data_IF_253360644512
#
_entry.id   IF_253360644512
#
_cell.length_a   1.000
_cell.length_b   1.000
_cell.length_c   1.000
_cell.angle_alpha   90.00
_cell.angle_beta   90.00
_cell.angle_gamma   90.00
#
_symmetry.space_group_name_H-M   'P 1'
#
loop_
_entity.id
_entity.type
_entity.pdbx_description
1 polymer ?
#
# COMPACT_ATOMS: atom_id res chain seq x y z
N UNK A 1 -22.34 30.30 25.11
CA UNK A 1 -22.20 29.75 23.92
C UNK A 1 -21.35 28.37 24.57
N UNK A 2 -21.69 27.35 24.81
CA UNK A 2 -21.42 26.11 25.57
C UNK A 2 -20.28 25.30 24.13
N UNK A 3 -19.04 25.80 24.37
CA UNK A 3 -17.59 24.90 23.95
C UNK A 3 -18.34 23.71 23.95
N UNK A 4 -18.68 22.72 22.26
CA UNK A 4 -18.64 21.40 22.61
C UNK A 4 -17.48 21.09 22.03
N UNK A 5 -16.94 20.14 23.12
CA UNK A 5 -15.70 19.37 22.59
C UNK A 5 -15.78 18.35 22.09
N UNK A 6 -15.27 18.12 21.05
CA UNK A 6 -15.59 16.69 20.08
C UNK A 6 -14.27 16.13 20.70
N UNK A 7 -12.83 16.56 21.71
CA UNK A 7 -11.99 15.23 21.55
C UNK A 7 -11.78 15.59 22.80
N UNK A 8 -12.99 14.95 23.58
CA UNK A 8 -12.68 14.99 25.42
C UNK A 8 -11.99 13.50 25.19
N UNK A 9 -12.16 12.74 24.79
CA UNK A 9 -11.42 11.48 25.67
C UNK A 9 -10.03 11.61 24.70
N UNK A 10 -9.38 12.33 23.98
CA UNK A 10 -8.36 11.99 23.44
C UNK A 10 -7.03 12.34 24.12
N UNK A 11 -6.31 11.10 24.28
CA UNK A 11 -4.58 11.11 25.09
C UNK A 11 -3.66 11.65 24.02
N UNK A 12 -3.57 10.79 23.02
CA UNK A 12 -2.81 10.50 21.83
C UNK A 12 -2.77 11.59 20.83
N UNK A 13 -1.91 11.75 19.91
CA UNK A 13 -1.50 12.52 18.71
C UNK A 13 -2.41 11.10 17.59
N UNK A 14 -2.42 10.06 17.95
CA UNK A 14 -2.96 8.58 16.80
C UNK A 14 -4.52 9.14 17.69
N UNK A 15 -4.67 8.85 19.28
CA UNK A 15 -6.01 8.86 19.48
C UNK A 15 -7.35 10.39 18.59
N UNK A 16 -6.11 11.67 18.76
CA UNK A 16 -6.66 12.48 18.23
C UNK A 16 -7.27 12.47 16.71
N UNK A 17 -6.42 11.77 15.80
CA UNK A 17 -6.84 11.62 14.39
C UNK A 17 -7.51 10.25 14.13
N UNK A 18 -7.56 9.32 15.08
CA UNK A 18 -8.76 8.06 15.26
C UNK A 18 -10.18 8.65 15.72
N UNK A 19 -10.20 9.68 16.13
CA UNK A 19 -11.39 10.45 16.50
C UNK A 19 -12.06 11.28 15.80
N UNK A 20 -11.08 12.12 15.22
CA UNK A 20 -11.03 13.09 14.11
C UNK A 20 -11.93 12.33 13.09
N UNK A 21 -11.18 11.44 12.67
CA UNK A 21 -11.48 10.14 11.49
C UNK A 21 -13.14 9.63 11.49
N UNK A 22 -13.25 8.99 12.85
CA UNK A 22 -14.65 8.99 13.28
C UNK A 22 -15.78 9.56 13.02
N UNK A 23 -15.27 11.32 13.69
CA UNK A 23 -16.18 12.24 13.76
C UNK A 23 -16.79 12.52 11.75
N UNK A 24 -15.64 12.67 11.17
CA UNK A 24 -15.65 13.22 9.96
C UNK A 24 -16.48 12.38 9.15
N UNK A 25 -16.15 10.93 9.10
CA UNK A 25 -17.09 9.70 8.94
C UNK A 25 -18.44 10.27 9.50
N UNK A 26 -18.93 10.89 10.60
CA UNK A 26 -20.17 10.67 11.23
C UNK A 26 -21.04 12.00 10.40
N UNK A 27 -20.00 12.91 10.41
CA UNK A 27 -20.66 14.26 10.15
C UNK A 27 -20.56 15.00 8.47
N UNK A 28 -19.99 14.00 7.71
CA UNK A 28 -19.26 14.39 6.17
C UNK A 28 -20.53 14.94 5.43
N UNK A 29 -20.53 15.90 4.95
CA UNK A 29 -21.64 16.69 4.15
C UNK A 29 -22.02 15.86 3.31
N UNK A 30 -21.49 14.68 2.41
CA UNK A 30 -22.31 13.87 1.63
C UNK A 30 -22.53 12.39 2.01
N UNK A 31 -22.63 12.41 3.81
CA UNK A 31 -23.54 11.16 3.93
C UNK A 31 -24.65 11.36 4.39
N UNK A 32 -25.96 10.16 4.33
CA UNK A 32 -26.71 10.70 5.01
C UNK A 32 -27.05 11.14 6.50
N UNK A 33 -27.56 12.62 6.88
CA UNK A 33 -27.33 13.22 8.02
C UNK A 33 -25.83 13.93 8.64
N UNK A 34 -25.23 13.82 7.77
CA UNK A 34 -24.19 15.02 7.06
C UNK A 34 -24.65 16.12 7.82
N UNK A 35 -23.51 17.33 8.44
CA UNK A 35 -23.71 18.74 8.44
C UNK A 35 -22.50 19.54 8.81
N UNK A 36 -22.62 20.14 7.44
CA UNK A 36 -21.66 21.58 7.64
C UNK A 36 -21.14 22.10 8.42
N UNK A 37 -21.76 22.22 9.48
CA UNK A 37 -21.46 23.42 9.92
C UNK A 37 -21.15 22.73 11.55
N UNK A 38 -21.13 21.56 11.76
CA UNK A 38 -20.62 20.65 12.77
C UNK A 38 -19.36 20.16 12.06
N UNK A 39 -18.93 19.78 11.03
CA UNK A 39 -17.67 19.81 10.62
C UNK A 39 -16.82 20.79 10.47
N UNK A 40 -17.29 21.96 10.22
CA UNK A 40 -16.87 23.05 10.65
C UNK A 40 -15.97 23.18 11.85
N UNK A 41 -17.08 22.71 12.81
CA UNK A 41 -16.53 22.70 14.48
C UNK A 41 -15.59 21.54 14.41
N UNK A 42 -15.69 20.51 14.11
CA UNK A 42 -14.86 20.03 14.29
C UNK A 42 -13.20 19.77 13.30
N UNK A 43 -13.33 20.38 12.55
CA UNK A 43 -12.53 21.07 12.06
C UNK A 43 -11.15 22.16 12.38
N UNK A 44 -12.25 22.95 12.97
CA UNK A 44 -11.67 23.81 13.73
C UNK A 44 -11.24 23.46 14.90
N UNK A 45 -11.67 22.69 15.59
CA UNK A 45 -11.23 21.89 17.22
C UNK A 45 -9.92 21.19 17.13
N UNK A 46 -10.02 20.16 15.81
CA UNK A 46 -8.86 19.53 15.19
C UNK A 46 -7.16 20.50 14.94
N UNK A 47 -8.05 21.42 14.27
CA UNK A 47 -6.88 22.35 13.53
C UNK A 47 -6.25 23.11 15.06
N UNK A 48 -6.64 23.03 15.98
CA UNK A 48 -6.35 23.71 16.87
C UNK A 48 -5.35 22.97 18.30
N UNK A 49 -6.06 21.86 18.53
CA UNK A 49 -5.70 20.14 18.79
C UNK A 49 -4.31 20.11 18.37
N UNK A 50 -4.26 19.44 17.26
CA UNK A 50 -2.81 18.82 16.37
C UNK A 50 -1.56 19.63 16.59
N UNK A 51 -1.14 20.91 16.35
CA UNK A 51 0.26 21.26 16.55
C UNK A 51 0.28 20.88 18.17
N UNK A 52 -0.17 21.02 19.09
CA UNK A 52 0.31 20.42 20.70
C UNK A 52 -0.07 19.53 20.70
N UNK A 53 -0.35 18.40 20.35
CA UNK A 53 -0.40 16.73 20.15
C UNK A 53 0.69 16.56 19.53
N UNK A 54 1.27 17.17 18.52
CA UNK A 54 2.55 16.77 17.65
C UNK A 54 3.35 16.98 18.06
N UNK A 55 3.36 18.11 18.82
CA UNK A 55 4.28 18.73 19.75
C UNK A 55 5.15 17.61 20.93
N UNK A 56 4.13 17.35 21.49
CA UNK A 56 3.85 16.13 22.62
C UNK A 56 4.76 15.01 22.31
N UNK A 57 3.83 14.60 20.89
CA UNK A 57 4.59 13.56 20.48
C UNK A 57 5.56 13.25 19.64
N UNK A 58 6.18 14.48 19.56
CA UNK A 58 7.69 14.45 18.95
C UNK A 58 8.65 14.85 19.74
N UNK A 59 8.02 15.29 21.56
CA UNK A 59 8.74 14.79 22.41
C UNK A 59 9.35 13.64 22.66
N UNK A 60 8.93 12.25 22.59
CA UNK A 60 9.00 10.72 23.36
C UNK A 60 9.34 10.25 21.77
N UNK A 61 8.72 10.37 20.52
CA UNK A 61 8.64 9.41 19.29
C UNK A 61 10.08 9.34 18.82
N UNK A 62 10.53 7.85 18.48
CA UNK A 62 12.11 7.82 17.49
C UNK A 62 12.24 8.74 16.41
N UNK A 63 10.91 8.76 16.07
CA UNK A 63 10.39 9.32 14.65
C UNK A 63 9.86 10.43 14.54
N UNK A 64 9.82 12.09 14.68
CA UNK A 64 9.35 13.14 14.73
C UNK A 64 8.25 13.05 13.78
N UNK A 65 6.65 13.14 14.35
CA UNK A 65 5.60 13.64 12.77
C UNK A 65 6.04 14.90 12.28
N UNK A 66 5.88 14.77 10.93
CA UNK A 66 5.80 16.24 10.19
C UNK A 66 4.77 16.37 9.65
N UNK A 67 3.90 15.82 9.82
CA UNK A 67 2.39 15.51 8.91
C UNK A 67 1.87 17.34 9.47
N UNK A 68 1.25 17.60 9.11
CA UNK A 68 -0.21 18.77 9.48
C UNK A 68 -1.45 18.35 9.15
N UNK A 69 -2.08 19.37 10.54
CA UNK A 69 -3.68 19.34 10.32
C UNK A 69 -3.85 19.40 8.94
N UNK A 70 -4.02 20.20 8.00
CA UNK A 70 -4.30 20.03 6.54
C UNK A 70 -3.98 18.96 5.72
N UNK A 71 -2.76 18.55 5.67
CA UNK A 71 -2.58 16.73 5.24
C UNK A 71 -3.62 16.15 5.44
N UNK A 72 -3.35 16.04 7.16
CA UNK A 72 -4.21 14.89 7.48
C UNK A 72 -6.13 15.13 7.36
N UNK A 73 -6.34 15.83 7.57
CA UNK A 73 -7.95 16.17 6.78
C UNK A 73 -8.15 15.50 5.98
N UNK A 74 -7.44 16.49 4.35
CA UNK A 74 -7.61 15.76 3.09
C UNK A 74 -7.48 14.60 2.50
N UNK A 75 -6.93 14.08 3.27
CA UNK A 75 -7.01 12.52 3.81
C UNK A 75 -8.21 11.82 3.81
N UNK A 76 -8.80 11.96 4.53
CA UNK A 76 -10.13 11.48 4.96
C UNK A 76 -11.31 11.96 4.27
N UNK A 77 -11.49 12.94 3.37
CA UNK A 77 -12.50 13.71 2.85
C UNK A 77 -12.69 12.99 1.51
N UNK A 78 -12.45 12.06 1.30
CA UNK A 78 -13.30 10.81 -0.05
C UNK A 78 -13.86 10.02 0.50
N UNK A 79 -15.18 9.91 0.50
CA UNK A 79 -16.19 8.97 1.15
C UNK A 79 -15.46 7.34 0.16
N UNK A 80 -14.48 7.49 -0.36
CA UNK A 80 -13.91 6.37 -1.35
C UNK A 80 -12.89 5.98 -0.78
N UNK A 81 -12.15 7.07 -0.49
CA UNK A 81 -10.53 6.99 -0.15
C UNK A 81 -9.77 6.29 0.20
N UNK A 82 -8.79 5.21 -0.15
CA UNK A 82 -8.57 4.35 0.77
C UNK A 82 -6.78 4.43 0.58
N UNK A 83 -5.89 4.65 1.21
CA UNK A 83 -4.48 4.98 0.85
C UNK A 83 -4.01 3.43 2.04
N UNK A 84 -3.02 2.61 1.10
CA UNK A 84 -2.19 1.27 1.80
C UNK A 84 -1.68 1.91 2.86
N UNK A 85 -1.06 1.11 3.87
CA UNK A 85 -0.33 1.84 4.99
C UNK A 85 1.18 2.06 4.13
N UNK A 86 1.97 1.42 2.80
CA UNK A 86 3.01 1.78 2.30
C UNK A 86 2.83 2.72 1.36
N UNK A 87 2.13 3.41 1.25
CA UNK A 87 1.51 4.66 0.12
C UNK A 87 2.48 5.80 0.31
N UNK A 88 3.21 6.08 -0.67
CA UNK A 88 4.09 7.38 -0.72
C UNK A 88 3.62 8.24 -2.29
N UNK A 89 3.11 9.38 -1.90
CA UNK A 89 2.66 10.19 -3.17
C UNK A 89 4.19 10.43 -4.35
N UNK A 90 5.64 10.37 -4.27
CA UNK A 90 6.74 10.57 -4.62
C UNK A 90 7.18 9.36 -5.47
N UNK A 91 6.34 8.08 -4.62
CA UNK A 91 6.51 6.46 -5.16
C UNK A 91 6.01 6.35 -6.73
N UNK A 92 6.67 5.98 -7.58
CA UNK A 92 6.40 5.65 -9.19
C UNK A 92 5.66 4.73 -9.05
N UNK A 93 5.04 3.89 -10.39
CA UNK A 93 4.34 2.57 -10.14
C UNK A 93 5.26 1.33 -10.61
N UNK A 94 6.30 2.36 -11.32
CA UNK A 94 7.90 1.31 -11.57
C UNK A 94 8.53 0.89 -10.78
N UNK A 95 8.73 1.19 -9.70
CA UNK A 95 9.62 1.39 -8.15
C UNK A 95 8.16 -0.49 -7.12
N UNK A 96 7.08 0.47 -7.34
CA UNK A 96 5.95 -0.42 -6.64
C UNK A 96 6.16 -1.90 -7.20
N UNK A 97 6.49 -1.79 -8.58
CA UNK A 97 6.66 -3.34 -9.49
C UNK A 97 8.14 -3.90 -8.66
N UNK A 98 8.78 -3.27 -8.85
CA UNK A 98 10.58 -3.59 -8.41
C UNK A 98 9.98 -4.42 -7.02
N UNK A 99 9.31 -3.70 -5.81
CA UNK A 99 9.20 -4.20 -4.73
C UNK A 99 7.99 -5.42 -4.96
N UNK A 100 7.51 -5.18 -5.68
CA UNK A 100 6.48 -6.87 -5.78
C UNK A 100 7.30 -7.83 -6.28
N UNK A 101 8.63 -7.42 -7.06
CA UNK A 101 9.17 -8.75 -7.55
C UNK A 101 10.49 -9.36 -6.98
N UNK A 102 10.47 -8.35 -6.15
CA UNK A 102 11.51 -8.64 -4.54
C UNK A 102 10.92 -9.18 -3.84
N UNK A 103 9.98 -8.97 -3.27
CA UNK A 103 8.72 -9.70 -2.78
C UNK A 103 8.64 -10.52 -2.90
N UNK A 104 7.84 -10.75 -4.19
CA UNK A 104 7.44 -12.39 -4.40
C UNK A 104 8.88 -13.54 -4.36
N UNK A 105 10.07 -13.39 -4.92
CA UNK A 105 11.30 -13.41 -4.74
C UNK A 105 11.71 -13.72 -3.39
N UNK A 106 11.50 -13.24 -2.51
CA UNK A 106 11.95 -13.62 -1.30
C UNK A 106 10.73 -14.61 -0.35
N UNK A 107 9.38 -14.12 -0.48
CA UNK A 107 8.19 -15.22 -0.04
C UNK A 107 8.49 -16.31 -0.67
N UNK A 108 8.18 -16.21 -2.08
CA UNK A 108 7.82 -17.44 -2.86
C UNK A 108 8.96 -18.06 -3.94
N UNK A 109 10.50 -18.02 -3.69
CA UNK A 109 10.98 -18.63 -4.04
C UNK A 109 10.90 -19.54 -5.31
N UNK A 110 10.10 -20.68 -5.27
CA UNK A 110 9.53 -21.75 -5.75
C UNK A 110 8.68 -21.09 -6.82
N UNK A 111 8.20 -20.00 -6.92
CA UNK A 111 6.75 -19.73 -7.99
C UNK A 111 7.73 -18.31 -8.96
N UNK A 112 7.16 -18.59 -9.74
CA UNK A 112 7.60 -17.53 -11.10
C UNK A 112 6.57 -16.40 -11.60
N UNK A 113 6.63 -15.23 -11.13
CA UNK A 113 5.76 -14.31 -11.05
C UNK A 113 6.19 -13.45 -12.71
N UNK A 114 5.18 -13.02 -13.18
CA UNK A 114 5.71 -11.99 -14.13
C UNK A 114 4.87 -10.55 -13.84
N UNK A 115 5.60 -9.86 -13.22
CA UNK A 115 5.35 -8.28 -12.40
C UNK A 115 5.70 -7.03 -13.36
N UNK A 116 4.55 -6.92 -14.26
CA UNK A 116 4.73 -6.12 -15.46
C UNK A 116 4.21 -4.82 -15.18
N UNK A 117 4.91 -3.27 -15.43
CA UNK A 117 4.15 -2.09 -15.30
C UNK A 117 4.16 -1.88 -17.04
N UNK A 118 3.26 -1.23 -16.85
CA UNK A 118 2.49 -0.08 -18.22
C UNK A 118 1.98 1.07 -17.93
N UNK A 119 2.79 1.97 -18.73
CA UNK A 119 2.15 3.45 -18.53
C UNK A 119 1.59 3.65 -19.87
N UNK A 120 0.47 4.58 -19.89
CA UNK A 120 -0.59 5.25 -20.77
C UNK A 120 -1.00 6.61 -20.50
N UNK A 121 -1.35 7.33 -21.37
CA UNK A 121 -2.02 8.79 -21.19
C UNK A 121 -2.99 8.40 -20.24
N UNK A 122 -2.78 9.58 -19.43
CA UNK A 122 -3.62 9.22 -17.99
C UNK A 122 -3.49 8.10 -16.96
N UNK A 123 -2.82 7.32 -16.72
CA UNK A 123 -2.13 6.62 -15.71
C UNK A 123 -1.03 6.06 -15.88
N UNK A 124 -1.21 4.62 -14.81
CA UNK A 124 -0.25 3.46 -14.94
C UNK A 124 -1.05 2.25 -14.66
N UNK A 125 -0.54 1.01 -15.10
CA UNK A 125 -0.74 -0.32 -14.46
C UNK A 125 -0.02 -1.36 -13.93
N UNK A 126 -0.51 -2.12 -13.55
CA UNK A 126 0.35 -2.98 -13.19
C UNK A 126 0.50 -3.87 -12.67
N UNK A 127 0.39 -5.16 -14.15
CA UNK A 127 0.07 -6.61 -14.40
C UNK A 127 0.83 -7.74 -13.90
N UNK A 128 0.15 -8.06 -12.61
CA UNK A 128 0.67 -9.32 -11.93
C UNK A 128 0.26 -10.58 -11.94
N UNK A 129 1.21 -11.62 -13.18
CA UNK A 129 0.66 -13.32 -13.29
C UNK A 129 1.60 -14.19 -12.72
N UNK A 130 1.04 -15.16 -12.16
CA UNK A 130 1.59 -16.16 -11.59
C UNK A 130 2.01 -17.08 -12.94
N UNK A 131 2.97 -17.84 -13.02
CA UNK A 131 3.49 -18.42 -14.34
C UNK A 131 3.57 -19.75 -14.43
N UNK A 132 4.28 -19.63 -12.52
CA UNK A 132 4.76 -21.20 -12.57
C UNK A 132 4.33 -21.47 -10.98
N UNK A 133 4.24 -22.66 -10.27
CA UNK A 133 4.47 -22.89 -8.93
C UNK A 133 4.19 -24.70 -8.91
N UNK A 134 4.96 -24.91 -7.45
CA UNK A 134 5.49 -26.47 -7.19
C UNK A 134 3.61 -26.91 -6.98
N UNK A 135 2.20 -26.89 -7.08
CA UNK A 135 1.21 -27.28 -7.43
C UNK A 135 0.31 -26.83 -8.71
N UNK A 136 -0.65 -27.34 -8.35
CA UNK A 136 -1.60 -26.81 -9.83
C UNK A 136 -2.58 -25.80 -9.22
N UNK A 137 -2.44 -24.70 -10.13
CA UNK A 137 -3.37 -23.43 -9.82
C UNK A 137 -4.58 -23.62 -9.50
N UNK A 138 -5.44 -24.66 -10.45
CA UNK A 138 -6.88 -24.48 -10.53
C UNK A 138 -7.20 -25.97 -10.63
N UNK A 139 -8.65 -26.15 -9.63
CA UNK A 139 -8.88 -26.94 -9.48
C UNK A 139 -9.96 -27.89 -10.71
N UNK A 140 -10.13 -26.99 -11.56
CA UNK A 140 -11.07 -27.39 -12.69
C UNK A 140 -9.76 -26.87 -13.77
N UNK A 141 -9.27 -27.75 -14.02
CA UNK A 141 -8.01 -28.19 -14.85
C UNK A 141 -7.54 -27.22 -15.55
N UNK A 142 -8.42 -25.60 -15.72
CA UNK A 142 -7.16 -24.68 -16.39
C UNK A 142 -6.52 -24.36 -16.18
N UNK A 143 -5.73 -23.60 -17.20
CA UNK A 143 -3.88 -23.48 -17.25
C UNK A 143 -4.04 -21.94 -17.26
N UNK A 144 -5.24 -20.95 -17.61
CA UNK A 144 -5.49 -19.19 -17.56
C UNK A 144 -6.17 -19.05 -17.21
N UNK A 145 -6.49 -18.24 -16.19
CA UNK A 145 -7.51 -17.17 -15.82
C UNK A 145 -6.82 -15.72 -15.58
N UNK A 146 -8.16 -14.86 -15.70
CA UNK A 146 -7.82 -13.44 -15.08
C UNK A 146 -8.50 -13.21 -14.16
N UNK A 147 -8.25 -12.96 -12.59
CA UNK A 147 -8.92 -12.90 -11.35
C UNK A 147 -9.11 -11.78 -10.70
N UNK A 148 -10.76 -11.58 -10.37
CA UNK A 148 -10.92 -10.22 -10.43
C UNK A 148 -10.57 -10.19 -8.68
N UNK A 149 -9.95 -9.22 -8.18
CA UNK A 149 -9.39 -8.81 -7.31
C UNK A 149 -10.41 -8.61 -5.70
N UNK A 150 -11.87 -7.94 -6.67
CA UNK A 150 -12.81 -7.68 -5.55
C UNK A 150 -13.51 -9.18 -4.93
N UNK A 151 -13.16 -10.33 -6.00
CA UNK A 151 -13.92 -11.64 -5.32
C UNK A 151 -12.90 -13.12 -5.62
N UNK A 152 -11.40 -12.46 -5.12
CA UNK A 152 -10.66 -13.28 -5.22
C UNK A 152 -11.15 -14.72 -4.13
N UNK A 153 -11.59 -14.32 -2.86
CA UNK A 153 -11.63 -15.05 -1.80
C UNK A 153 -12.88 -15.78 -1.97
N UNK A 154 -13.97 -15.80 -3.17
CA UNK A 154 -15.04 -16.50 -3.31
C UNK A 154 -14.71 -17.42 -4.69
N UNK A 155 -13.81 -17.02 -4.87
CA UNK A 155 -13.37 -17.94 -6.39
C UNK A 155 -12.90 -19.29 -6.21
N UNK A 156 -14.23 -20.47 -6.49
CA UNK A 156 -14.09 -21.65 -6.43
C UNK A 156 -13.06 -22.37 -7.43
N UNK A 157 -12.63 -21.95 -8.62
CA UNK A 157 -11.94 -22.46 -9.23
C UNK A 157 -10.55 -22.76 -9.37
N UNK A 158 -9.78 -21.35 -8.03
CA UNK A 158 -8.87 -21.87 -7.47
C UNK A 158 -8.60 -22.59 -6.56
N UNK A 159 -7.43 -23.85 -6.55
CA UNK A 159 -7.27 -24.26 -5.29
C UNK A 159 -6.22 -23.30 -3.95
N UNK A 160 -6.60 -24.16 -2.79
CA UNK A 160 -6.18 -23.54 -1.78
C UNK A 160 -4.60 -22.90 -1.29
N UNK A 161 -4.20 -23.45 -2.06
CA UNK A 161 -2.63 -22.76 -2.04
C UNK A 161 -2.54 -21.80 -3.16
N UNK A 162 -3.37 -21.90 -4.39
CA UNK A 162 -3.19 -20.55 -5.17
C UNK A 162 -4.00 -19.62 -4.97
N UNK A 163 -5.40 -19.89 -4.08
CA UNK A 163 -5.86 -18.77 -4.01
C UNK A 163 -5.49 -17.96 -2.49
N UNK A 164 -4.56 -19.00 -1.59
CA UNK A 164 -3.46 -18.10 -0.48
C UNK A 164 -2.20 -17.13 -1.18
N UNK A 165 -1.98 -17.57 -1.90
CA UNK A 165 -0.68 -16.69 -2.57
C UNK A 165 -1.33 -15.64 -3.67
N UNK A 166 -2.17 -15.90 -4.78
CA UNK A 166 -2.98 -14.32 -5.09
C UNK A 166 -3.54 -13.78 -3.90
N UNK A 167 -4.39 -14.17 -2.87
CA UNK A 167 -4.83 -12.88 -1.73
C UNK A 167 -3.85 -12.12 -1.69
N UNK A 168 -2.45 -12.98 -1.12
CA UNK A 168 -1.46 -12.45 -0.41
C UNK A 168 -0.83 -11.11 -1.01
N UNK A 169 -0.45 -11.62 -2.14
CA UNK A 169 -0.10 -10.81 -3.34
C UNK A 169 -1.18 -9.70 -3.78
N UNK A 170 -2.51 -9.74 -3.80
CA UNK A 170 -3.58 -8.87 -3.99
C UNK A 170 -3.47 -7.77 -2.62
N UNK A 171 -3.32 -8.36 -1.49
CA UNK A 171 -2.70 -7.76 0.08
C UNK A 171 -1.72 -6.61 -0.18
N UNK A 172 -0.41 -7.30 -1.02
CA UNK A 172 0.87 -6.25 -0.31
C UNK A 172 0.09 -5.67 -1.86
N UNK A 173 0.07 -5.28 -2.96
CA UNK A 173 -0.13 -4.77 -4.30
C UNK A 173 -0.93 -3.07 -3.34
N UNK A 174 -2.08 -3.63 -2.93
CA UNK A 174 -2.82 -2.81 -1.93
C UNK A 174 -2.40 -2.21 -1.11
N UNK A 175 -1.32 -2.53 -0.72
CA UNK A 175 -0.65 -1.47 0.93
C UNK A 175 0.60 -0.72 -0.11
N UNK A 176 0.78 -0.43 -1.24
CA UNK A 176 1.30 0.61 -1.88
C UNK A 176 0.06 1.34 -2.78
N UNK A 177 -1.03 1.32 -2.81
CA UNK A 177 -2.01 1.92 -3.85
C UNK A 177 -2.92 2.84 -2.83
N UNK A 178 -3.15 4.18 -3.68
CA UNK A 178 -4.25 5.22 -3.31
C UNK A 178 -5.55 4.91 -4.13
N UNK A 179 -6.65 4.48 -3.47
CA UNK A 179 -7.74 4.57 -4.59
C UNK A 179 -8.67 5.88 -4.17
N UNK A 180 -9.62 6.46 -5.00
CA UNK A 180 -10.24 7.37 -4.37
C UNK A 180 -11.33 7.74 -5.46
N UNK A 181 -12.09 6.48 -6.14
CA UNK A 181 -12.62 6.56 -6.67
C UNK A 181 -14.03 6.89 -6.59
N UNK A 182 -14.68 7.75 -6.68
CA UNK A 182 -16.00 8.35 -7.05
C UNK A 182 -16.92 7.58 -7.37
N UNK A 183 -18.07 7.21 -7.30
CA UNK A 183 -19.08 6.57 -8.50
C UNK A 183 -20.03 7.97 -9.13
N UNK A 184 -19.64 9.06 -9.00
CA UNK A 184 -20.46 10.41 -9.27
C UNK A 184 -19.84 11.34 -10.09
N UNK A 185 -18.32 11.62 -9.87
CA UNK A 185 -17.44 12.37 -10.39
C UNK A 185 -16.42 11.92 -10.88
N UNK A 186 -15.59 10.97 -10.81
CA UNK A 186 -14.26 10.36 -11.03
C UNK A 186 -14.03 8.94 -10.50
N UNK A 187 -14.89 8.18 -11.99
CA UNK A 187 -15.06 6.84 -11.82
C UNK A 187 -13.75 6.18 -11.63
N UNK A 188 -12.27 6.76 -12.07
CA UNK A 188 -10.84 6.11 -11.48
C UNK A 188 -9.84 6.88 -11.18
N UNK A 189 -9.81 7.73 -9.98
CA UNK A 189 -8.86 8.17 -9.15
C UNK A 189 -8.14 7.23 -8.60
N UNK A 190 -6.90 6.65 -8.73
CA UNK A 190 -6.10 5.65 -8.50
C UNK A 190 -4.55 5.79 -8.49
N UNK A 191 -4.10 5.65 -7.93
CA UNK A 191 -2.40 5.76 -7.94
C UNK A 191 -1.69 4.94 -9.03
N UNK A 192 -2.15 4.04 -9.41
CA UNK A 192 -2.19 2.80 -10.35
C UNK A 192 -3.27 1.71 -10.32
N UNK A 193 -3.53 1.13 -11.66
CA UNK A 193 -4.30 0.02 -11.46
C UNK A 193 -3.29 -1.01 -11.52
N UNK A 194 -4.26 -1.86 -11.81
CA UNK A 194 -3.04 -3.59 -11.25
C UNK A 194 -4.46 -4.26 -11.84
N UNK A 195 -3.95 -5.72 -12.52
CA UNK A 195 -4.58 -6.79 -12.72
C UNK A 195 -3.86 -8.25 -12.29
N UNK A 196 -4.83 -9.12 -11.82
CA UNK A 196 -4.08 -10.52 -11.51
C UNK A 196 -4.58 -11.54 -12.54
N UNK A 197 -3.55 -12.17 -12.34
CA UNK A 197 -4.16 -13.58 -13.81
C UNK A 197 -2.87 -14.23 -13.17
N UNK A 198 -3.21 -16.36 -13.17
CA UNK A 198 -2.87 -16.87 -13.35
C UNK A 198 -2.36 -17.50 -14.87
N UNK A 199 -0.85 -17.57 -15.32
CA UNK A 199 -0.85 -18.07 -16.70
C UNK A 199 -1.67 -16.51 -17.68
N UNK A 200 -0.80 -16.66 -18.82
CA UNK A 200 -1.35 -15.47 -19.59
C UNK A 200 -1.70 -16.20 -21.12
N UNK A 201 -2.84 -15.65 -21.70
CA UNK A 201 -3.46 -16.05 -22.87
C UNK A 201 -2.25 -16.82 -23.65
N UNK A 202 -1.17 -16.36 -23.88
CA UNK A 202 -0.37 -16.63 -24.67
C UNK A 202 1.06 -17.41 -24.14
N UNK A 203 0.80 -17.56 -22.63
CA UNK A 203 1.67 -18.33 -22.14
C UNK A 203 0.93 -19.14 -20.66
N UNK A 204 0.62 -20.35 -20.84
CA UNK A 204 -0.15 -20.85 -19.54
C UNK A 204 0.68 -20.99 -18.24
N UNK A 205 -0.23 -21.26 -17.69
CA UNK A 205 0.67 -21.78 -16.41
C UNK A 205 1.25 -23.06 -16.01
N UNK A 206 2.66 -23.28 -15.70
CA UNK A 206 3.12 -24.48 -15.29
C UNK A 206 3.07 -25.19 -14.17
N UNK A 207 2.88 -26.11 -13.82
CA UNK A 207 3.14 -26.93 -12.66
C UNK A 207 5.15 -26.93 -12.71
N UNK A 208 5.81 -26.65 -11.76
CA UNK A 208 7.35 -26.73 -11.77
C UNK A 208 7.40 -27.43 -10.05
N UNK A 209 8.44 -28.06 -10.49
CA UNK A 209 9.13 -28.91 -8.98
C UNK A 209 9.73 -27.74 -8.41
N UNK A 210 9.84 -27.97 -7.49
CA UNK A 210 10.12 -26.85 -6.25
C UNK A 210 11.56 -26.76 -6.21
N UNK A 211 12.27 -25.63 -6.20
CA UNK A 211 14.07 -25.78 -6.39
C UNK A 211 14.69 -26.11 -5.05
N UNK A 212 15.39 -27.41 -5.75
CA UNK A 212 15.89 -28.45 -4.88
C UNK A 212 17.35 -26.90 -3.48
N UNK A 213 17.45 -26.15 -4.08
CA UNK A 213 18.26 -24.87 -3.23
C UNK A 213 17.52 -24.13 -2.60
N UNK A 214 16.77 -23.76 -2.18
CA UNK A 214 15.63 -22.85 -1.45
C UNK A 214 14.61 -22.77 -0.19
N UNK A 215 14.49 -24.16 0.14
CA UNK A 215 13.95 -24.86 0.78
C UNK A 215 14.56 -24.00 2.57
N UNK A 216 15.63 -23.43 2.62
CA UNK A 216 16.11 -23.60 3.92
C UNK A 216 15.50 -22.29 4.96
N UNK A 217 15.33 -21.34 3.90
CA UNK A 217 14.77 -20.10 4.01
C UNK A 217 13.13 -19.30 4.70
N UNK A 218 12.41 -20.42 4.54
CA UNK A 218 11.29 -20.17 4.20
C UNK A 218 10.14 -19.05 5.28
N UNK A 219 10.36 -18.06 5.31
CA UNK A 219 10.02 -17.35 6.69
C UNK A 219 8.79 -17.05 6.29
N UNK A 220 7.64 -16.75 7.73
CA UNK A 220 6.60 -17.08 7.53
C UNK A 220 5.79 -15.62 7.19
N UNK A 221 4.79 -15.75 6.82
CA UNK A 221 4.34 -14.15 6.34
C UNK A 221 4.38 -13.18 7.42
N UNK A 222 4.10 -13.45 8.73
CA UNK A 222 4.48 -12.12 9.69
C UNK A 222 5.73 -11.77 9.97
N UNK A 223 6.89 -12.68 9.39
CA UNK A 223 8.01 -12.75 9.60
C UNK A 223 8.69 -11.83 8.65
N UNK A 224 8.11 -11.45 7.48
CA UNK A 224 8.30 -10.94 6.45
C UNK A 224 7.42 -9.50 6.58
N UNK A 225 6.59 -9.11 7.39
CA UNK A 225 5.82 -7.61 7.65
C UNK A 225 7.01 -7.09 8.46
N UNK A 226 8.20 -7.29 8.91
CA UNK A 226 9.02 -6.26 9.11
C UNK A 226 9.79 -5.70 8.35
N UNK A 227 8.92 -5.00 7.58
CA UNK A 227 9.25 -3.99 6.43
C UNK A 227 9.33 -2.67 6.94
N UNK A 228 9.61 -2.10 8.01
CA UNK A 228 9.90 -1.21 8.92
C UNK A 228 10.93 -0.28 7.95
N UNK A 229 10.53 0.63 7.38
CA UNK A 229 11.42 1.84 6.89
C UNK A 229 13.05 1.96 6.48
N UNK A 230 13.76 0.65 6.71
CA UNK A 230 14.97 0.71 6.26
C UNK A 230 15.45 0.04 5.18
N UNK A 231 14.99 -0.75 4.58
CA UNK A 231 15.58 -2.02 3.43
C UNK A 231 15.27 -0.86 1.86
N UNK A 232 14.47 0.36 2.47
CA UNK A 232 14.40 1.22 0.48
C UNK A 232 15.31 2.48 1.04
N UNK A 233 16.12 2.92 2.17
CA UNK A 233 16.75 3.60 1.30
C UNK A 233 17.81 3.92 0.37
N UNK A 234 17.72 4.37 -0.91
CA UNK A 234 18.72 4.43 -1.33
C UNK A 234 17.99 6.14 -1.65
N UNK A 235 18.47 6.91 -1.16
CA UNK A 235 19.26 8.44 -1.69
C UNK A 235 20.55 8.03 -1.58
N UNK A 236 21.16 7.89 -3.36
CA UNK A 236 22.61 7.02 -3.61
C UNK A 236 23.56 8.55 -2.71
N UNK A 237 24.65 7.88 -2.18
CA UNK A 237 25.84 7.99 -1.69
C UNK A 237 26.27 9.06 -2.90
N UNK A 238 26.22 10.43 -2.68
CA UNK A 238 27.18 11.40 -3.13
C UNK A 238 28.68 11.08 -3.35
N UNK A 239 28.91 10.58 -4.32
CA UNK A 239 31.04 10.54 -4.44
C UNK A 239 31.48 11.89 -3.57
N UNK A 240 32.27 11.09 -2.50
CA UNK A 240 33.74 11.70 -1.83
C UNK A 240 34.53 11.39 -1.71
N UNK A 241 34.62 10.30 -2.68
CA UNK A 241 36.44 9.77 -2.86
C UNK A 241 36.72 11.03 -2.76
N UNK A 242 37.48 12.00 -2.11
CA UNK A 242 38.47 12.63 -2.27
C UNK A 242 39.82 11.25 -2.70
N UNK A 243 40.28 11.56 -3.60
CA UNK A 243 41.36 10.72 -3.82
C UNK A 243 42.67 11.06 -3.29
N UNK A 244 43.28 10.39 -2.31
CA UNK A 244 44.86 10.70 -2.20
C UNK A 244 45.58 10.06 -3.48
N UNK A 245 45.90 10.85 -4.23
CA UNK A 245 47.13 10.20 -5.06
C UNK A 245 48.16 11.26 -4.76
N UNK A 246 49.40 10.96 -4.07
CA UNK A 246 50.66 11.65 -4.34
C UNK A 246 51.40 12.35 -5.55
N UNK A 247 52.26 12.99 -5.34
CA UNK A 247 53.22 13.25 -5.70
C UNK A 247 53.45 13.58 -7.29
N UNK A 248 54.24 15.23 -7.40
CA UNK A 248 54.75 15.81 -8.05
C UNK A 248 55.69 16.96 -8.22
N UNK A 249 57.19 16.86 -7.70
CA UNK A 249 57.74 18.09 -7.78
C UNK A 249 57.15 19.31 -8.08
N UNK A 250 57.96 20.36 -7.30
CA UNK A 250 59.50 20.73 -7.42
C UNK A 250 59.97 21.30 -5.92
#
# INVERSE_FOLDING_TARGET
>A
MIEMSWFSKVKTLEDLKKEYKKLAMQYHPDRPGGDTAKMQQINGEYDRLFPAYQAIHNRTAATPSQETAAQTRSEFYTQNGWKGDNYHPDRSTAEVSKILREYAKRVYPDHKFSITTHTFAGGSSIHVALMAAPYEAFADGKKQSSLNQYYLQENTSLTPQAKKVMLDMNRVINSYRRSDCDSMIDYFDVSFYYDLSIGRWNKPFEVKAPSAAKTAGRKTVSEVLDLSGADFSMSGELDEAMGEDGDLAI
#
